data_IF_252472891357
#
_entry.id   IF_252472891357
#
_cell.length_a   1.000
_cell.length_b   1.000
_cell.length_c   1.000
_cell.angle_alpha   90.00
_cell.angle_beta   90.00
_cell.angle_gamma   90.00
#
_symmetry.space_group_name_H-M   'P 1'
#
loop_
_entity.id
_entity.type
_entity.pdbx_description
1 polymer ?
#
# COMPACT_ATOMS: atom_id res chain seq x y z
N UNK A 1 9.96 4.47 -13.51
CA UNK A 1 9.49 2.87 -14.08
C UNK A 1 8.27 2.68 -13.01
N UNK A 2 7.41 2.18 -12.91
CA UNK A 2 6.13 2.05 -12.11
C UNK A 2 6.71 0.65 -11.30
N UNK A 3 6.28 0.52 -10.08
CA UNK A 3 6.49 -0.44 -9.16
C UNK A 3 5.03 -1.44 -9.42
N UNK A 4 5.14 -2.66 -8.94
CA UNK A 4 4.09 -3.69 -9.44
C UNK A 4 3.18 -3.76 -7.96
N UNK A 5 2.36 -4.23 -7.92
CA UNK A 5 1.22 -4.62 -7.07
C UNK A 5 1.73 -5.16 -6.04
N UNK A 6 2.93 -6.22 -6.25
CA UNK A 6 3.36 -6.99 -5.06
C UNK A 6 4.05 -5.59 -4.10
N UNK A 7 4.87 -4.76 -4.94
CA UNK A 7 5.64 -4.15 -4.18
C UNK A 7 5.18 -2.82 -3.69
N UNK A 8 4.14 -2.59 -4.17
CA UNK A 8 2.91 -1.75 -3.07
C UNK A 8 2.78 -2.54 -1.59
N UNK A 9 2.18 -3.39 -1.87
CA UNK A 9 1.65 -4.46 -1.01
C UNK A 9 3.17 -4.43 0.19
N UNK A 10 4.56 -5.03 -0.38
CA UNK A 10 5.42 -5.13 0.61
C UNK A 10 5.26 -3.81 1.04
N UNK A 11 5.34 -2.33 0.34
CA UNK A 11 5.60 -0.94 1.36
C UNK A 11 4.17 -1.00 2.58
N UNK A 12 3.47 -1.84 1.42
CA UNK A 12 2.16 -1.66 2.89
C UNK A 12 2.75 -1.71 4.24
N UNK A 13 3.11 -3.39 3.62
CA UNK A 13 3.09 -4.32 5.05
C UNK A 13 4.60 -3.93 5.99
N UNK A 14 5.22 -2.82 5.38
CA UNK A 14 6.43 -2.80 5.95
C UNK A 14 5.83 -1.70 7.08
N UNK A 15 5.36 -0.69 6.60
CA UNK A 15 4.85 0.56 7.18
C UNK A 15 3.53 0.36 8.22
N UNK A 16 3.04 -1.04 8.04
CA UNK A 16 2.53 -1.80 9.16
C UNK A 16 3.52 -1.99 10.44
N UNK A 17 4.23 -2.49 10.20
CA UNK A 17 5.06 -3.14 11.12
C UNK A 17 5.72 -2.41 11.83
N UNK A 18 6.09 -1.15 10.82
CA UNK A 18 6.58 0.41 11.38
C UNK A 18 5.70 0.35 12.51
N UNK A 19 4.38 0.45 12.35
CA UNK A 19 3.29 1.43 13.15
C UNK A 19 3.09 0.80 14.66
N UNK A 20 3.49 -0.65 14.11
CA UNK A 20 3.53 -1.57 15.53
C UNK A 20 4.44 -1.10 16.19
N UNK A 21 5.46 -0.62 16.09
CA UNK A 21 6.94 -0.36 16.58
C UNK A 21 6.86 0.85 17.03
N UNK A 22 5.88 1.96 17.12
CA UNK A 22 5.79 3.22 16.82
C UNK A 22 5.70 3.22 17.89
N UNK A 23 6.41 4.73 18.44
CA UNK A 23 6.49 4.63 20.03
C UNK A 23 5.60 5.85 20.66
N UNK A 24 4.79 6.94 19.75
CA UNK A 24 4.28 7.57 19.65
C UNK A 24 2.64 7.76 19.20
N UNK A 25 1.94 7.91 19.65
CA UNK A 25 0.52 8.07 18.68
C UNK A 25 0.53 8.63 17.61
N UNK A 26 1.21 10.25 17.55
CA UNK A 26 1.74 10.97 16.29
C UNK A 26 1.98 9.91 14.67
N UNK A 27 3.52 9.02 15.55
CA UNK A 27 4.37 8.72 14.15
C UNK A 27 3.32 7.13 14.04
N UNK A 28 2.36 6.33 15.37
CA UNK A 28 1.57 5.70 14.48
C UNK A 28 0.50 5.75 13.40
N UNK A 29 0.23 7.00 13.61
CA UNK A 29 -1.33 7.34 12.71
C UNK A 29 -0.31 7.89 11.58
N UNK A 30 0.84 8.28 11.35
CA UNK A 30 1.55 8.49 10.22
C UNK A 30 2.13 7.22 9.13
N UNK A 31 1.97 6.55 10.05
CA UNK A 31 2.17 5.22 9.81
C UNK A 31 1.29 4.82 9.13
N UNK A 32 0.14 4.53 9.53
CA UNK A 32 -1.08 3.65 8.99
C UNK A 32 -1.32 4.55 7.94
N UNK A 33 -1.54 6.17 8.11
CA UNK A 33 -1.77 7.06 6.68
C UNK A 33 -0.69 6.19 5.39
N UNK A 34 0.54 6.16 5.63
CA UNK A 34 1.37 5.65 4.92
C UNK A 34 0.84 3.86 4.19
N UNK A 35 0.27 3.35 4.69
CA UNK A 35 -0.24 2.09 4.84
C UNK A 35 -1.25 1.81 4.08
N UNK A 36 -2.36 3.09 4.42
CA UNK A 36 -3.36 3.35 3.71
C UNK A 36 -2.88 3.36 2.68
N UNK A 37 -2.36 4.47 1.97
CA UNK A 37 -1.66 5.03 0.67
C UNK A 37 -1.32 3.74 -0.27
N UNK A 38 -0.36 3.02 0.27
CA UNK A 38 0.25 1.74 -0.67
C UNK A 38 -0.68 0.74 -0.80
N UNK A 39 -1.98 1.05 0.47
CA UNK A 39 -2.78 -0.35 -0.20
C UNK A 39 -3.44 0.15 -1.43
N UNK A 40 -3.95 0.98 -1.24
CA UNK A 40 -4.97 2.22 -2.09
C UNK A 40 -4.20 2.04 -3.33
N UNK A 41 -3.08 2.27 -3.78
CA UNK A 41 -2.02 2.13 -4.26
C UNK A 41 -2.14 0.93 -5.41
N UNK A 42 -2.21 -0.36 -4.62
CA UNK A 42 -2.08 -1.52 -4.53
C UNK A 42 -3.17 -1.88 -5.70
N UNK A 43 -4.11 -1.55 -4.83
CA UNK A 43 -5.60 -2.15 -5.17
C UNK A 43 -5.68 -1.50 -7.20
N UNK A 44 -5.24 0.14 -6.99
CA UNK A 44 -5.39 0.38 -8.25
C UNK A 44 -4.71 -0.30 -9.39
N UNK A 45 -3.63 -0.63 -8.70
CA UNK A 45 -2.88 -1.09 -10.01
C UNK A 45 -3.44 -2.88 -10.25
N UNK A 46 -3.73 -3.07 -8.96
CA UNK A 46 -4.44 -4.45 -9.51
C UNK A 46 -6.21 -4.35 -10.37
N UNK A 47 -6.86 -3.57 -9.97
CA UNK A 47 -7.58 -2.82 -10.67
C UNK A 47 -7.82 -3.08 -12.21
N UNK A 48 -6.46 -2.15 -12.27
CA UNK A 48 -6.26 -1.21 -14.05
C UNK A 48 -5.92 -2.83 -14.53
N UNK A 49 -4.91 -3.70 -14.03
CA UNK A 49 -4.61 -4.83 -15.08
C UNK A 49 -6.10 -5.86 -15.27
N UNK A 50 -6.85 -5.91 -13.85
CA UNK A 50 -8.14 -6.73 -14.39
C UNK A 50 -8.98 -6.03 -15.38
N UNK A 51 -9.29 -4.09 -14.99
CA UNK A 51 -9.50 -3.69 -16.29
C UNK A 51 -9.37 -4.36 -17.77
N UNK A 52 -8.11 -4.04 -17.67
CA UNK A 52 -7.29 -4.46 -19.23
C UNK A 52 -7.66 -5.37 -19.51
N UNK A 53 -7.84 -6.82 -18.59
CA UNK A 53 -7.88 -8.08 -18.89
C UNK A 53 -9.85 -8.33 -19.31
N UNK A 54 -10.33 -7.42 -18.51
CA UNK A 54 -11.63 -7.82 -19.20
C UNK A 54 -12.36 -7.14 -20.83
N UNK A 55 -11.23 -6.17 -20.93
CA UNK A 55 -11.85 -5.02 -21.98
C UNK A 55 -11.45 -6.03 -23.46
N UNK A 56 -10.67 -7.33 -22.86
CA UNK A 56 -10.14 -7.85 -24.12
C UNK A 56 -11.19 -9.12 -24.57
#
# INVERSE_FOLDING_TARGET
MELSTSEYRRFAEESRQLAKSAKTVEEREFLREREASWVKLAQEAEKGAKTDIRNN
#
